data_IF_898035569688
#
_entry.id   IF_898035569688
#
_cell.length_a   1.000
_cell.length_b   1.000
_cell.length_c   1.000
_cell.angle_alpha   90.00
_cell.angle_beta   90.00
_cell.angle_gamma   90.00
#
_symmetry.space_group_name_H-M   'P 1'
#
loop_
_entity.id
_entity.type
_entity.pdbx_description
1 polymer ?
#
# COMPACT_ATOMS: atom_id res chain seq x y z
N UNK A 1 10.57 4.70 -27.52
CA UNK A 1 9.30 4.22 -26.83
C UNK A 1 9.19 4.39 -25.14
N UNK A 2 9.11 5.25 -24.14
CA UNK A 2 9.15 5.32 -22.89
C UNK A 2 8.19 4.68 -22.59
N UNK A 3 8.10 3.18 -21.73
CA UNK A 3 7.67 2.38 -21.30
C UNK A 3 7.09 3.32 -20.55
N UNK A 4 5.22 3.69 -20.27
CA UNK A 4 5.01 4.52 -18.66
C UNK A 4 4.53 3.50 -17.82
N UNK A 5 5.60 2.90 -17.06
CA UNK A 5 4.67 1.84 -15.86
C UNK A 5 4.44 2.52 -15.14
N UNK A 6 2.78 2.64 -15.05
CA UNK A 6 1.75 2.98 -14.10
C UNK A 6 1.80 1.92 -13.07
N UNK A 7 1.65 2.80 -11.90
CA UNK A 7 1.91 1.68 -10.42
C UNK A 7 0.46 1.81 -10.61
N UNK A 8 0.39 0.16 -9.88
CA UNK A 8 -1.30 -0.22 -9.49
C UNK A 8 -1.16 0.13 -8.02
N UNK A 9 -2.07 0.66 -7.83
CA UNK A 9 -2.52 1.66 -5.93
C UNK A 9 -3.73 0.76 -5.84
N UNK A 10 -3.38 -0.13 -5.13
CA UNK A 10 -4.40 -0.71 -4.24
C UNK A 10 -4.45 -0.57 -2.58
N UNK A 11 -6.01 -0.36 -2.63
CA UNK A 11 -6.21 0.19 -1.27
C UNK A 11 -7.54 -1.23 -0.45
N UNK A 12 -6.79 -1.36 0.84
CA UNK A 12 -7.03 -2.06 1.76
C UNK A 12 -8.62 -1.76 2.48
N UNK A 13 -9.31 -1.97 2.38
CA UNK A 13 -11.06 -1.26 3.74
C UNK A 13 -10.66 -1.67 4.89
N UNK A 14 -10.87 -0.49 5.36
CA UNK A 14 -11.02 -0.77 7.16
C UNK A 14 -11.89 -2.25 7.59
N UNK A 15 -11.57 -2.98 7.98
CA UNK A 15 -12.14 -4.53 8.45
C UNK A 15 -13.43 -3.95 9.49
N UNK A 16 -14.30 -4.38 9.16
CA UNK A 16 -15.62 -4.34 10.41
C UNK A 16 -16.77 -5.55 10.41
N UNK A 17 -16.35 -6.19 11.12
CA UNK A 17 -17.51 -7.32 11.61
C UNK A 17 -16.66 -8.67 11.99
N UNK A 18 -17.76 -9.54 12.81
CA UNK A 18 -16.99 -11.07 13.65
C UNK A 18 -17.85 -11.63 12.93
N UNK A 19 -17.67 -13.12 11.90
CA UNK A 19 -17.83 -14.26 12.39
C UNK A 19 -18.08 -14.77 11.17
N UNK A 20 -18.38 -14.48 9.92
CA UNK A 20 -17.61 -15.01 8.33
C UNK A 20 -17.28 -14.30 7.39
N UNK A 21 -17.51 -12.83 7.54
CA UNK A 21 -16.69 -12.02 6.71
C UNK A 21 -15.27 -12.47 6.97
N UNK A 22 -14.48 -12.54 7.58
CA UNK A 22 -12.68 -12.89 7.52
C UNK A 22 -12.78 -13.95 6.38
N UNK A 23 -13.37 -15.14 6.45
CA UNK A 23 -12.84 -16.03 5.60
C UNK A 23 -13.27 -15.62 4.16
N UNK A 24 -14.26 -15.00 4.05
CA UNK A 24 -14.65 -13.93 2.64
C UNK A 24 -13.65 -13.30 2.23
N UNK A 25 -13.25 -12.08 2.84
CA UNK A 25 -11.90 -11.44 2.56
C UNK A 25 -10.64 -11.80 1.97
N UNK A 26 -10.75 -12.96 2.92
CA UNK A 26 -9.15 -13.87 2.86
C UNK A 26 -9.24 -14.20 0.94
N UNK A 27 -10.41 -14.97 1.12
CA UNK A 27 -10.69 -15.45 -0.53
C UNK A 27 -10.44 -14.16 -1.75
N UNK A 28 -10.96 -13.16 -1.20
CA UNK A 28 -10.98 -11.73 -1.85
C UNK A 28 -9.67 -11.51 -2.26
N UNK A 29 -8.71 -11.34 -1.20
CA UNK A 29 -7.16 -10.43 -1.19
C UNK A 29 -6.96 -11.78 -2.04
N UNK A 30 -6.67 -12.93 -1.50
CA UNK A 30 -6.34 -14.15 -2.35
C UNK A 30 -6.06 -14.09 -3.62
N UNK A 31 -7.45 -13.86 -4.68
CA UNK A 31 -7.40 -14.11 -5.87
C UNK A 31 -7.23 -12.64 -5.94
N UNK A 32 -7.23 -12.03 -5.93
CA UNK A 32 -6.95 -10.38 -6.22
C UNK A 32 -5.62 -10.41 -6.20
N UNK A 33 -4.86 -10.80 -4.97
CA UNK A 33 -2.92 -10.46 -5.77
C UNK A 33 -2.66 -11.64 -6.49
N UNK A 34 -3.13 -12.74 -5.75
CA UNK A 34 -2.13 -14.04 -6.51
C UNK A 34 -3.19 -14.74 -7.58
N UNK A 35 -4.40 -14.51 -7.71
CA UNK A 35 -5.28 -15.34 -8.29
C UNK A 35 -5.67 -16.52 -8.16
N UNK A 36 -6.57 -17.45 -8.04
CA UNK A 36 -6.32 -18.96 -7.73
C UNK A 36 -6.50 -19.22 -6.54
N UNK A 37 -6.52 -18.46 -5.27
CA UNK A 37 -6.67 -19.21 -3.99
C UNK A 37 -7.30 -19.71 -3.77
N UNK A 38 -8.51 -20.25 -4.16
CA UNK A 38 -8.86 -21.59 -4.38
C UNK A 38 -8.83 -23.01 -5.26
N UNK A 39 -7.71 -22.74 -6.24
CA UNK A 39 -7.77 -23.71 -7.18
C UNK A 39 -7.26 -24.78 -7.01
N UNK A 40 -7.82 -25.79 -6.77
CA UNK A 40 -7.34 -27.30 -6.49
C UNK A 40 -7.74 -27.63 -8.04
N UNK A 41 -6.35 -27.94 -8.68
CA UNK A 41 -6.11 -27.81 -10.14
C UNK A 41 -7.04 -28.36 -10.60
N UNK A 42 -6.99 -27.28 -12.22
CA UNK A 42 -8.18 -27.70 -13.41
C UNK A 42 -8.00 -26.92 -14.69
N UNK A 43 -8.83 -27.43 -15.67
CA UNK A 43 -8.30 -27.10 -17.20
C UNK A 43 -8.58 -26.11 -16.92
N UNK A 44 -9.29 -24.94 -16.75
CA UNK A 44 -9.52 -23.64 -16.90
C UNK A 44 -8.45 -22.46 -16.92
N UNK A 45 -8.07 -21.38 -17.75
CA UNK A 45 -7.12 -20.16 -17.88
C UNK A 45 -7.49 -19.86 -15.88
N UNK A 46 -6.24 -19.22 -15.27
CA UNK A 46 -6.16 -18.59 -14.01
C UNK A 46 -6.78 -17.14 -14.71
N UNK A 47 -7.49 -16.98 -13.47
CA UNK A 47 -7.94 -15.44 -13.75
C UNK A 47 -6.87 -14.37 -13.21
N UNK A 48 -6.78 -13.04 -14.50
CA UNK A 48 -5.52 -12.19 -14.12
C UNK A 48 -5.69 -11.37 -12.94
N UNK A 49 -4.51 -11.60 -11.99
CA UNK A 49 -4.30 -11.12 -10.77
C UNK A 49 -3.30 -9.51 -10.60
N UNK A 50 -3.05 -8.96 -9.75
CA UNK A 50 -2.85 -7.48 -9.34
C UNK A 50 -0.54 -8.09 -9.67
N UNK A 51 -0.39 -9.09 -9.25
CA UNK A 51 1.08 -9.67 -9.52
C UNK A 51 1.21 -9.91 -11.21
N UNK A 52 0.49 -10.77 -11.97
CA UNK A 52 0.14 -10.72 -12.95
C UNK A 52 0.52 -9.55 -14.02
N UNK A 53 -0.01 -8.44 -13.54
CA UNK A 53 -0.52 -6.99 -14.16
C UNK A 53 1.11 -6.44 -13.75
N UNK A 54 1.33 -6.96 -12.50
CA UNK A 54 2.70 -5.72 -12.13
C UNK A 54 3.92 -6.52 -12.59
N UNK A 55 4.15 -8.00 -13.40
CA UNK A 55 5.18 -8.25 -14.00
C UNK A 55 6.19 -7.73 -14.50
N UNK A 56 7.17 -7.69 -13.96
CA UNK A 56 8.69 -6.73 -14.35
C UNK A 56 8.83 -5.66 -14.05
N UNK A 57 7.65 -5.19 -13.54
CA UNK A 57 7.50 -3.71 -12.99
C UNK A 57 7.19 -3.36 -10.96
N UNK A 58 6.69 -2.81 -10.72
CA UNK A 58 6.17 -2.84 -9.30
C UNK A 58 4.66 -2.64 -8.84
N UNK A 59 4.71 -3.00 -7.98
CA UNK A 59 3.16 -3.37 -7.05
C UNK A 59 3.12 -2.10 -5.63
N UNK A 60 2.30 -1.58 -5.33
CA UNK A 60 2.40 -0.14 -4.13
C UNK A 60 0.64 -0.93 -3.57
N UNK A 61 1.01 -1.93 -2.36
CA UNK A 61 0.28 -2.17 -1.13
C UNK A 61 0.08 -0.72 -0.30
N UNK A 62 -1.00 -0.67 0.01
CA UNK A 62 -1.17 0.33 1.03
C UNK A 62 -1.97 -0.39 2.26
N UNK A 63 -1.27 0.39 3.40
CA UNK A 63 -2.03 -0.04 4.62
C UNK A 63 -1.93 -1.57 4.91
N UNK A 64 -0.92 -2.36 4.46
CA UNK A 64 -0.22 -3.98 4.61
C UNK A 64 -0.97 -4.75 6.19
N UNK A 65 -1.24 -3.77 6.72
CA UNK A 65 -1.44 -4.02 8.28
C UNK A 65 -2.92 -4.53 8.30
N UNK A 66 -3.60 -4.39 7.72
CA UNK A 66 -5.01 -4.54 7.29
C UNK A 66 -4.64 -5.90 6.18
N UNK A 67 -4.02 -6.39 5.87
CA UNK A 67 -4.03 -7.69 5.12
C UNK A 67 -4.75 -8.76 6.35
N UNK A 68 -5.58 -9.52 5.61
CA UNK A 68 -6.00 -11.23 6.43
C UNK A 68 -4.87 -11.70 6.79
N UNK A 69 -4.02 -12.70 8.10
CA UNK A 69 -3.06 -13.17 8.21
C UNK A 69 -2.85 -14.30 6.74
N UNK A 70 -3.74 -15.11 6.87
CA UNK A 70 -3.34 -15.96 5.64
C UNK A 70 -2.71 -15.31 4.43
N UNK A 71 -2.95 -14.35 3.95
CA UNK A 71 -2.61 -13.41 3.24
C UNK A 71 -1.42 -12.81 3.35
N UNK A 72 -0.79 -12.43 4.35
CA UNK A 72 0.50 -11.71 4.95
C UNK A 72 1.20 -13.06 4.77
N UNK A 73 1.22 -14.35 5.35
CA UNK A 73 1.76 -15.12 5.25
C UNK A 73 2.27 -15.94 3.66
N UNK A 74 1.47 -15.82 3.03
CA UNK A 74 1.10 -15.62 1.44
C UNK A 74 2.58 -14.69 0.61
N UNK A 75 2.41 -13.58 1.06
CA UNK A 75 2.86 -12.42 0.82
C UNK A 75 4.30 -12.86 1.41
N UNK A 76 4.92 -13.10 2.11
CA UNK A 76 5.81 -13.28 3.46
C UNK A 76 6.38 -14.44 2.17
N UNK A 77 5.99 -15.76 1.97
CA UNK A 77 6.53 -16.63 0.92
C UNK A 77 6.66 -16.05 -0.21
N UNK A 78 6.15 -15.54 -1.11
CA UNK A 78 6.45 -14.50 -2.13
C UNK A 78 7.48 -13.79 -2.33
N UNK A 79 7.99 -12.98 -1.17
CA UNK A 79 8.91 -12.08 -0.70
C UNK A 79 10.41 -12.95 -1.07
N UNK A 80 10.19 -13.85 -0.06
CA UNK A 80 11.16 -14.74 0.47
C UNK A 80 12.00 -15.61 -0.46
N UNK A 81 10.89 -16.25 -1.80
CA UNK A 81 11.22 -17.56 -2.82
C UNK A 81 10.83 -16.86 -4.31
N UNK A 82 10.95 -15.37 -4.22
CA UNK A 82 10.14 -15.21 -5.36
C UNK A 82 9.41 -16.25 -6.46
N UNK A 83 8.48 -17.00 -5.48
CA UNK A 83 7.51 -17.90 -6.20
C UNK A 83 6.47 -18.49 -5.21
N UNK A 84 5.37 -18.27 -6.24
CA UNK A 84 4.30 -18.71 -5.28
C UNK A 84 4.36 -20.37 -5.21
N UNK A 85 3.23 -21.09 -4.02
CA UNK A 85 3.62 -22.58 -3.75
C UNK A 85 3.31 -23.20 -5.23
N UNK A 86 3.11 -22.69 -6.31
CA UNK A 86 2.91 -23.23 -7.47
C UNK A 86 3.50 -23.07 -8.24
N UNK A 87 4.67 -22.69 -8.21
CA UNK A 87 6.13 -22.69 -8.91
C UNK A 87 6.24 -21.63 -9.99
N UNK A 88 5.25 -20.50 -10.56
CA UNK A 88 5.51 -19.32 -11.17
C UNK A 88 6.08 -18.80 -10.61
N UNK A 89 7.42 -18.03 -10.97
CA UNK A 89 8.51 -16.83 -10.90
C UNK A 89 8.02 -16.06 -11.26
N UNK A 90 7.74 -14.77 -10.02
CA UNK A 90 7.34 -13.67 -10.75
C UNK A 90 8.39 -12.67 -10.26
N UNK A 91 8.93 -11.78 -11.77
CA UNK A 91 9.53 -10.37 -11.21
C UNK A 91 9.05 -9.12 -11.08
N UNK A 92 8.53 -9.43 -9.98
CA UNK A 92 7.35 -7.52 -9.55
C UNK A 92 8.29 -7.33 -7.85
N UNK A 93 8.32 -5.94 -7.92
CA UNK A 93 9.15 -5.31 -6.83
C UNK A 93 7.90 -4.59 -6.14
N UNK A 94 7.81 -5.07 -4.87
CA UNK A 94 7.01 -4.96 -3.98
C UNK A 94 7.61 -3.68 -3.09
N UNK A 95 6.36 -2.45 -2.86
CA UNK A 95 6.24 -1.45 -2.18
C UNK A 95 5.23 -1.28 -0.87
N UNK A 96 5.37 -1.52 0.48
CA UNK A 96 4.07 -1.48 0.66
C UNK A 96 4.19 0.01 1.92
N UNK A 97 3.02 0.43 2.24
CA UNK A 97 2.66 1.26 3.54
C UNK A 97 2.46 0.90 4.51
N UNK A 98 2.32 1.31 5.71
CA UNK A 98 1.73 0.69 6.99
C UNK A 98 1.12 2.33 7.85
N UNK A 99 0.06 1.79 8.41
CA UNK A 99 -0.59 3.30 8.95
C UNK A 99 0.27 3.71 10.06
N UNK A 100 0.92 2.71 10.89
CA UNK A 100 1.33 2.82 11.78
C UNK A 100 3.05 1.74 12.21
N UNK A 101 3.77 2.75 13.16
CA UNK A 101 5.27 1.81 13.08
C UNK A 101 4.66 0.02 13.03
N UNK A 102 5.43 -0.31 12.18
CA UNK A 102 5.89 -1.49 11.39
C UNK A 102 6.26 -2.22 12.65
N UNK A 103 7.34 -1.86 13.50
CA UNK A 103 7.57 -2.66 14.65
C UNK A 103 6.70 -2.80 15.76
N UNK A 104 5.79 -1.63 15.93
CA UNK A 104 4.67 -1.67 16.92
C UNK A 104 3.69 -2.86 16.35
N UNK A 105 3.41 -2.96 15.26
CA UNK A 105 2.30 -3.56 14.67
C UNK A 105 2.52 -5.33 14.28
N UNK A 106 4.19 -5.62 14.10
CA UNK A 106 4.21 -6.67 14.79
C UNK A 106 4.50 -7.51 15.87
N UNK A 107 5.02 -6.79 17.19
CA UNK A 107 4.76 -6.99 18.40
C UNK A 107 3.56 -6.81 18.85
N UNK A 108 2.57 -5.76 18.05
CA UNK A 108 1.11 -6.44 18.76
C UNK A 108 0.17 -7.70 17.69
N UNK A 109 1.37 -8.22 16.83
CA UNK A 109 0.56 -9.57 15.93
C UNK A 109 -0.09 -9.27 15.04
N UNK A 110 -0.25 -7.69 14.60
CA UNK A 110 -1.31 -7.25 13.99
C UNK A 110 -0.38 -7.40 12.23
N UNK A 111 1.10 -7.87 12.19
CA UNK A 111 1.83 -8.44 11.18
C UNK A 111 2.54 -9.66 11.53
N UNK A 112 2.54 -10.38 10.77
CA UNK A 112 2.36 -12.12 10.88
C UNK A 112 4.72 -11.80 10.80
N UNK A 113 4.72 -12.18 11.98
CA UNK A 113 6.70 -12.43 12.35
C UNK A 113 7.19 -12.28 10.67
N UNK A 114 6.72 -13.75 9.81
CA UNK A 114 7.20 -13.94 9.01
C UNK A 114 7.23 -12.74 8.02
N UNK A 115 6.13 -12.12 7.86
CA UNK A 115 6.07 -10.90 7.00
C UNK A 115 7.09 -9.67 7.54
N UNK A 116 7.27 -9.44 8.84
CA UNK A 116 7.84 -8.28 9.48
C UNK A 116 9.13 -8.35 9.24
N UNK A 117 9.89 -9.95 9.05
CA UNK A 117 11.48 -10.10 9.52
C UNK A 117 12.12 -9.44 7.83
N UNK A 118 10.87 -9.76 6.80
CA UNK A 118 11.70 -9.18 5.00
C UNK A 118 11.37 -7.62 5.38
N UNK A 119 10.19 -7.27 5.82
CA UNK A 119 9.64 -5.63 5.95
C UNK A 119 10.80 -4.90 6.60
N UNK A 120 11.11 -5.21 7.79
CA UNK A 120 11.85 -4.38 8.51
C UNK A 120 12.93 -4.16 8.36
N UNK A 121 13.49 -4.92 7.55
CA UNK A 121 15.07 -4.64 6.27
C UNK A 121 15.17 -3.66 5.79
N UNK A 122 13.93 -3.29 4.89
CA UNK A 122 13.63 -2.09 4.06
C UNK A 122 12.83 -0.67 4.28
N UNK A 123 12.86 0.20 5.57
CA UNK A 123 11.83 0.31 5.76
C UNK A 123 12.45 2.05 5.62
N UNK A 124 11.57 3.00 4.78
CA UNK A 124 11.65 3.83 4.78
C UNK A 124 10.82 5.25 5.78
N UNK A 125 11.15 5.28 6.72
CA UNK A 125 10.21 5.92 7.59
C UNK A 125 9.96 7.76 7.52
N UNK A 126 8.35 7.77 6.76
CA UNK A 126 7.90 9.28 6.66
C UNK A 126 7.84 10.22 7.82
N UNK A 127 8.24 10.75 8.05
CA UNK A 127 7.98 11.82 9.12
C UNK A 127 6.81 13.30 9.29
N UNK A 128 6.41 12.80 10.31
CA UNK A 128 4.64 13.44 10.22
C UNK A 128 4.88 14.85 10.10
N UNK A 129 3.91 16.57 9.20
CA UNK A 129 4.24 17.20 9.01
C UNK A 129 4.51 18.16 10.15
N UNK A 130 4.11 18.01 11.55
CA UNK A 130 4.82 18.42 13.20
C UNK A 130 6.34 17.97 12.96
N UNK A 131 7.14 17.34 12.42
CA UNK A 131 8.46 17.19 12.86
C UNK A 131 8.87 17.70 11.55
N UNK A 132 8.48 18.49 10.60
CA UNK A 132 8.47 19.13 9.06
C UNK A 132 8.27 20.39 8.93
N UNK A 133 8.10 21.27 9.58
CA UNK A 133 7.41 22.25 9.93
C UNK A 133 7.94 23.39 8.62
N UNK A 134 8.84 23.16 8.11
CA UNK A 134 9.60 23.67 7.00
C UNK A 134 8.97 23.52 5.94
N UNK A 135 8.57 22.31 5.76
CA UNK A 135 8.10 22.22 4.21
C UNK A 135 6.54 22.46 4.14
N UNK A 136 6.16 22.65 5.31
CA UNK A 136 4.49 23.21 4.77
C UNK A 136 3.96 24.45 4.16
N UNK A 137 4.46 25.43 3.64
CA UNK A 137 4.67 26.42 3.18
C UNK A 137 4.64 26.40 1.42
N UNK A 138 5.54 26.14 1.17
CA UNK A 138 5.69 25.27 0.06
C UNK A 138 4.64 24.04 -0.82
N UNK A 139 4.05 23.02 0.23
CA UNK A 139 2.73 22.32 0.22
C UNK A 139 1.77 22.82 -0.01
N UNK A 140 1.12 24.09 0.77
CA UNK A 140 0.74 24.92 1.28
C UNK A 140 0.13 24.92 -0.17
N UNK A 141 1.30 26.13 -0.79
CA UNK A 141 1.16 26.84 -1.76
C UNK A 141 0.95 25.99 -2.99
N UNK A 142 1.51 24.80 -3.29
CA UNK A 142 1.35 23.60 -4.33
C UNK A 142 -0.05 23.04 -3.95
N UNK A 143 -0.91 23.05 -2.72
CA UNK A 143 -1.97 22.76 -2.73
C UNK A 143 -3.39 23.56 -3.46
N UNK A 144 -2.99 24.80 -3.01
CA UNK A 144 -3.65 26.12 -3.41
C UNK A 144 -3.70 26.16 -4.76
N UNK A 145 -2.94 25.93 -5.28
CA UNK A 145 -1.90 26.38 -7.18
C UNK A 145 -2.92 25.00 -8.06
N UNK A 146 -2.96 23.76 -7.24
CA UNK A 146 -3.49 22.65 -7.62
C UNK A 146 -5.05 22.81 -7.25
N UNK A 147 -5.52 23.05 -6.41
CA UNK A 147 -7.06 23.39 -6.27
C UNK A 147 -7.75 24.54 -7.06
N UNK A 148 -6.94 25.46 -7.13
CA UNK A 148 -7.23 26.86 -8.06
C UNK A 148 -7.84 26.44 -9.55
N UNK A 149 -7.00 25.95 -10.06
CA UNK A 149 -6.74 25.39 -11.40
C UNK A 149 -8.21 24.37 -11.36
N UNK A 150 -8.27 23.31 -10.11
CA UNK A 150 -8.94 22.46 -10.63
C UNK A 150 -10.98 22.95 -10.74
N UNK A 151 -10.47 24.03 -9.06
CA UNK A 151 -12.04 24.75 -9.36
C UNK A 151 -11.94 26.06 -10.63
N UNK A 152 -11.59 26.24 -11.26
CA UNK A 152 -11.61 27.57 -11.73
C UNK A 152 -12.26 28.69 -10.82
N UNK A 153 -10.83 28.90 -9.97
CA UNK A 153 -11.01 29.74 -9.12
C UNK A 153 -9.95 30.56 -9.27
N UNK A 154 -9.48 32.11 -8.96
CA UNK A 154 -8.40 32.77 -8.98
C UNK A 154 -7.87 33.00 -7.81
N UNK A 155 -7.08 32.38 -7.26
CA UNK A 155 -6.06 32.42 -6.13
C UNK A 155 -4.77 32.86 -6.13
N UNK A 156 -4.62 34.17 -5.74
CA UNK A 156 -3.10 34.48 -5.71
C UNK A 156 -2.02 33.53 -4.91
N UNK A 157 -2.26 33.38 -3.89
CA UNK A 157 -1.55 33.05 -2.65
C UNK A 157 -2.67 32.68 -1.76
N UNK A 158 -1.61 32.86 -0.55
CA UNK A 158 -1.80 32.56 1.13
C UNK A 158 -1.17 33.63 1.57
N UNK A 159 -1.93 34.13 2.53
CA UNK A 159 -1.27 35.47 3.30
C UNK A 159 -0.46 35.06 4.07
N UNK A 160 0.46 35.89 4.67
CA UNK A 160 1.49 35.49 5.97
C UNK A 160 0.86 35.12 7.03
N UNK A 161 -0.22 35.86 7.33
CA UNK A 161 -0.89 35.26 8.75
C UNK A 161 -1.34 33.76 8.83
N UNK A 162 -1.81 33.19 7.55
CA UNK A 162 -2.32 31.82 6.74
C UNK A 162 -1.07 30.71 7.10
N UNK A 163 -0.22 31.33 6.61
CA UNK A 163 0.92 30.23 6.97
C UNK A 163 1.83 30.49 8.38
N UNK A 164 1.78 31.40 8.70
CA UNK A 164 2.14 31.46 10.14
C UNK A 164 0.97 30.58 11.17
N UNK A 165 -0.19 30.44 10.37
CA UNK A 165 -1.10 29.72 11.49
C UNK A 165 -0.62 27.94 11.30
N UNK A 166 -0.85 28.05 10.09
CA UNK A 166 -0.32 26.50 8.99
C UNK A 166 0.93 25.48 9.50
N UNK A 167 2.03 26.70 10.12
CA UNK A 167 3.12 26.37 10.83
C UNK A 167 3.27 26.15 12.11
N UNK A 168 2.07 26.79 12.65
CA UNK A 168 1.98 27.04 14.17
C UNK A 168 1.29 25.31 14.41
N UNK A 169 0.68 25.06 13.77
CA UNK A 169 -0.40 23.95 14.11
C UNK A 169 0.19 22.38 14.38
N UNK A 170 0.12 21.86 15.39
CA UNK A 170 0.32 19.95 15.41
C UNK A 170 -0.40 19.08 15.03
#
# INVERSE_FOLDING_TARGET
>A
MRSSVRPLLQTVPAVAGMGDERGREENQWGDQLFGGYHRKEGPHPRAMCCMDLAEGGAILLKNIDALPPAIQERLARFLHYQSEPAGVRRNVRVIATCRSNLTDEAAAGRISPELAEVLLQHVITVPSLRERKRDIPELAIHFVRKHSHRLNRDVEGLDDQAIIKLVAYD
#
